data_IF_116475992332
#
_entry.id   IF_116475992332
#
_cell.length_a   1.000
_cell.length_b   1.000
_cell.length_c   1.000
_cell.angle_alpha   90.00
_cell.angle_beta   90.00
_cell.angle_gamma   90.00
#
_symmetry.space_group_name_H-M   'P 1'
#
loop_
_entity.id
_entity.type
_entity.pdbx_description
1 polymer ?
#
# COMPACT_ATOMS: atom_id res chain seq x y z
N UNK A 1 -33.28 35.75 15.55
CA UNK A 1 -32.03 35.19 15.79
C UNK A 1 -31.85 33.77 15.02
N UNK A 2 -31.30 34.16 13.90
CA UNK A 2 -30.82 32.99 12.54
C UNK A 2 -29.76 33.17 12.48
N UNK A 3 -28.54 32.17 12.52
CA UNK A 3 -28.06 31.46 11.49
C UNK A 3 -27.28 30.31 12.00
N UNK A 4 -26.92 29.32 10.82
CA UNK A 4 -27.60 27.75 11.35
C UNK A 4 -26.31 26.84 11.15
N UNK A 5 -26.57 25.39 11.89
CA UNK A 5 -25.96 24.29 11.62
C UNK A 5 -24.28 24.58 11.55
N UNK A 6 -23.42 24.46 13.14
CA UNK A 6 -22.09 24.36 13.29
C UNK A 6 -21.21 23.50 13.13
N UNK A 7 -21.21 22.48 11.64
CA UNK A 7 -20.33 21.53 11.69
C UNK A 7 -18.88 22.01 11.46
N UNK A 8 -18.14 22.79 12.34
CA UNK A 8 -17.16 22.98 12.21
C UNK A 8 -15.76 21.76 12.49
N UNK A 9 -15.77 21.71 11.23
CA UNK A 9 -14.00 20.98 10.99
C UNK A 9 -13.56 22.08 11.46
N UNK A 10 -12.95 22.40 12.30
CA UNK A 10 -12.12 23.80 12.43
C UNK A 10 -10.74 23.35 11.66
N UNK A 11 -10.20 24.83 10.98
CA UNK A 11 -9.39 24.28 9.56
C UNK A 11 -8.24 23.84 10.21
N UNK A 12 -7.90 24.27 11.43
CA UNK A 12 -6.58 23.61 12.15
C UNK A 12 -7.11 22.41 12.44
N UNK A 13 -7.85 22.04 13.30
CA UNK A 13 -8.16 20.40 13.25
C UNK A 13 -8.22 19.60 12.23
N UNK A 14 -8.95 20.04 10.89
CA UNK A 14 -8.58 19.15 9.73
C UNK A 14 -7.21 19.48 9.14
N UNK A 15 -6.23 20.36 8.91
CA UNK A 15 -4.42 20.73 8.96
C UNK A 15 -4.04 19.80 9.73
N UNK A 16 -4.19 19.05 11.08
CA UNK A 16 -3.78 19.05 12.57
C UNK A 16 -3.82 17.39 11.85
N UNK A 17 -5.03 16.66 11.33
CA UNK A 17 -5.57 15.39 11.86
C UNK A 17 -5.53 15.05 10.04
N UNK A 18 -6.10 15.62 8.93
CA UNK A 18 -6.15 14.99 8.03
C UNK A 18 -4.90 15.41 6.73
N UNK A 19 -4.16 16.64 7.17
CA UNK A 19 -3.32 16.66 5.94
C UNK A 19 -2.22 15.87 6.51
N UNK A 20 -1.67 16.11 7.83
CA UNK A 20 -0.55 15.09 8.69
C UNK A 20 -0.63 13.83 8.21
N UNK A 21 -2.16 13.21 7.87
CA UNK A 21 -1.92 11.76 7.91
C UNK A 21 -2.00 11.51 6.13
N UNK A 22 -2.29 12.32 5.33
CA UNK A 22 -1.69 12.80 3.93
C UNK A 22 -0.35 12.40 3.60
N UNK A 23 0.45 13.71 4.51
CA UNK A 23 1.82 14.13 4.36
C UNK A 23 2.73 12.69 4.79
N UNK A 24 2.09 11.72 6.13
CA UNK A 24 2.44 10.51 6.34
C UNK A 24 2.70 9.58 5.41
N UNK A 25 1.39 9.38 4.61
CA UNK A 25 0.69 8.12 3.98
C UNK A 25 2.31 8.70 2.24
N UNK A 26 1.94 9.54 2.24
CA UNK A 26 3.06 10.10 0.80
C UNK A 26 4.08 9.51 1.25
N UNK A 27 4.72 10.35 2.53
CA UNK A 27 6.29 10.14 2.77
C UNK A 27 6.37 8.40 3.35
N UNK A 28 5.20 7.84 3.56
CA UNK A 28 5.49 6.18 3.33
C UNK A 28 5.72 5.56 2.32
N UNK A 29 5.19 6.20 1.22
CA UNK A 29 5.25 5.43 -0.29
C UNK A 29 6.50 5.63 -0.68
N UNK A 30 7.25 7.43 -0.40
CA UNK A 30 8.42 8.13 -1.11
C UNK A 30 9.45 6.54 -0.27
N UNK A 31 9.38 6.77 0.90
CA UNK A 31 10.64 6.07 1.97
C UNK A 31 10.86 4.33 1.37
N UNK A 32 9.67 4.06 1.19
CA UNK A 32 9.86 2.52 0.56
C UNK A 32 10.41 1.43 1.65
N UNK A 33 9.76 1.96 2.74
CA UNK A 33 10.58 1.32 3.94
C UNK A 33 9.81 -0.51 4.21
N UNK A 34 10.43 -1.47 3.87
CA UNK A 34 10.04 -2.71 3.73
C UNK A 34 9.19 -3.22 5.05
N UNK A 35 7.95 -2.86 4.56
CA UNK A 35 6.94 -3.07 6.22
C UNK A 35 6.70 -4.88 6.52
N UNK A 36 7.75 -5.12 7.42
CA UNK A 36 7.33 -6.52 7.55
C UNK A 36 6.02 -6.79 8.25
N UNK A 37 5.63 -7.33 8.19
CA UNK A 37 4.48 -7.88 8.96
C UNK A 37 4.35 -8.31 10.41
N UNK A 38 5.48 -8.83 10.88
CA UNK A 38 5.65 -8.86 12.20
C UNK A 38 6.02 -7.85 13.14
N UNK A 39 5.80 -6.68 12.84
CA UNK A 39 5.88 -5.40 13.51
C UNK A 39 4.61 -5.29 14.25
N UNK A 40 3.26 -5.73 13.02
CA UNK A 40 2.56 -5.42 13.42
C UNK A 40 1.35 -6.20 15.07
N UNK A 41 2.59 -7.69 14.97
CA UNK A 41 1.90 -8.20 16.46
C UNK A 41 2.65 -7.55 17.74
N UNK A 42 3.52 -6.79 18.29
CA UNK A 42 4.06 -6.21 18.62
C UNK A 42 2.95 -4.83 19.35
N UNK A 43 2.55 -4.23 18.45
CA UNK A 43 1.45 -3.07 18.33
C UNK A 43 -0.05 -3.47 19.22
N UNK A 44 0.03 -4.43 17.98
CA UNK A 44 -1.74 -5.06 18.52
C UNK A 44 -1.59 -5.62 20.24
N UNK A 45 -0.31 -6.61 20.43
CA UNK A 45 0.10 -6.91 21.47
C UNK A 45 -0.29 -6.17 22.84
N UNK A 46 0.93 -4.76 22.36
CA UNK A 46 0.85 -4.03 23.46
C UNK A 46 -0.89 -2.95 24.04
N UNK A 47 -1.67 -2.90 23.23
CA UNK A 47 -3.27 -2.52 22.76
C UNK A 47 -4.30 -3.54 23.63
N UNK A 48 -3.79 -5.02 23.30
CA UNK A 48 -4.35 -6.39 24.19
C UNK A 48 -3.62 -6.61 25.69
N UNK A 49 -2.74 -6.06 25.50
CA UNK A 49 -2.27 -5.91 27.03
C UNK A 49 -2.66 -5.33 27.62
N UNK A 50 -2.76 -3.54 27.08
CA UNK A 50 -3.28 -2.46 28.18
C UNK A 50 -4.89 -3.18 28.10
N UNK A 51 -5.88 -3.41 27.31
CA UNK A 51 -7.26 -3.78 27.82
C UNK A 51 -7.17 -4.55 28.64
N UNK A 52 -6.65 -6.13 29.05
CA UNK A 52 -6.67 -6.97 29.84
C UNK A 52 -6.12 -6.06 31.37
N UNK A 53 -4.81 -5.02 31.01
CA UNK A 53 -4.87 -4.29 32.28
C UNK A 53 -6.32 -4.01 32.83
N UNK A 54 -6.52 -3.09 32.37
CA UNK A 54 -7.60 -2.03 32.30
C UNK A 54 -8.71 -2.96 32.70
N UNK A 55 -9.14 -4.33 32.40
CA UNK A 55 -10.27 -5.20 32.97
C UNK A 55 -10.16 -5.70 34.47
N UNK A 56 -8.39 -5.49 34.67
CA UNK A 56 -8.13 -6.43 36.21
C UNK A 56 -7.92 -5.43 36.95
N UNK A 57 -7.47 -4.27 36.40
CA UNK A 57 -7.79 -3.35 37.17
C UNK A 57 -9.04 -2.37 38.10
N UNK A 58 -10.21 -2.88 37.37
CA UNK A 58 -11.38 -2.52 37.80
C UNK A 58 -11.63 -3.84 38.03
N UNK A 59 -11.35 -4.88 38.36
CA UNK A 59 -12.16 -6.02 38.79
C UNK A 59 -11.01 -5.99 40.50
N UNK A 60 -10.44 -5.51 40.30
CA UNK A 60 -9.71 -5.19 41.65
C UNK A 60 -9.70 -4.17 42.49
N UNK A 61 -10.87 -3.40 41.86
CA UNK A 61 -11.57 -2.31 42.60
C UNK A 61 -10.29 -1.19 42.50
N UNK A 62 -9.60 -0.98 41.56
CA UNK A 62 -8.75 0.47 41.50
C UNK A 62 -9.73 1.31 41.07
N UNK A 63 -9.70 2.40 41.85
CA UNK A 63 -10.24 3.98 41.49
C UNK A 63 -9.31 4.33 41.25
N UNK A 64 -9.64 5.64 40.33
CA UNK A 64 -8.72 6.60 39.94
C UNK A 64 -8.80 8.07 41.01
N UNK A 65 -8.06 8.86 41.02
CA UNK A 65 -8.18 10.02 41.87
C UNK A 65 -8.82 10.71 42.83
N UNK A 66 -10.08 10.40 41.75
CA UNK A 66 -11.16 10.92 41.89
C UNK A 66 -12.23 9.98 42.41
N UNK A 67 -11.53 8.94 43.03
CA UNK A 67 -12.97 7.87 43.14
C UNK A 67 -13.44 7.21 42.26
N UNK A 68 -13.61 7.69 41.27
CA UNK A 68 -14.04 6.83 39.97
C UNK A 68 -13.57 5.64 39.46
N UNK A 69 -13.96 4.72 39.72
CA UNK A 69 -13.82 3.13 38.81
C UNK A 69 -12.97 3.06 37.46
N UNK A 70 -13.40 4.32 36.89
CA UNK A 70 -12.33 4.15 35.50
C UNK A 70 -11.09 5.04 35.38
N UNK A 71 -10.40 4.11 34.90
CA UNK A 71 -9.17 4.77 34.66
C UNK A 71 -9.12 5.88 33.37
N UNK A 72 -10.06 5.55 32.27
CA UNK A 72 -10.35 6.85 31.31
C UNK A 72 -12.02 6.98 31.06
N UNK A 73 -12.68 7.73 30.96
CA UNK A 73 -14.18 7.46 30.73
C UNK A 73 -14.65 6.81 29.95
N UNK A 74 -13.61 7.07 28.86
CA UNK A 74 -13.92 6.24 27.63
C UNK A 74 -13.57 4.78 27.52
N UNK A 75 -13.26 3.95 29.17
CA UNK A 75 -13.32 2.72 29.69
C UNK A 75 -13.95 2.90 30.77
N UNK A 76 -15.07 3.23 30.71
CA UNK A 76 -16.15 2.95 31.89
C UNK A 76 -16.65 1.83 32.06
N UNK A 77 -15.91 0.45 32.88
CA UNK A 77 -16.44 -0.72 33.15
C UNK A 77 -17.59 -0.95 34.00
N UNK A 78 -18.10 0.51 34.52
CA UNK A 78 -19.30 0.12 34.87
C UNK A 78 -20.44 -0.29 34.02
N UNK A 79 -20.20 0.19 33.11
CA UNK A 79 -21.15 -0.44 31.63
C UNK A 79 -20.15 -1.37 30.74
N UNK A 80 -20.10 -2.69 30.99
CA UNK A 80 -18.92 -3.38 30.82
C UNK A 80 -19.32 -3.34 28.91
N UNK A 81 -20.64 -3.56 28.22
CA UNK A 81 -20.51 -3.14 27.19
C UNK A 81 -20.19 -1.91 26.21
N UNK A 82 -20.20 -1.17 27.01
CA UNK A 82 -19.59 0.58 25.83
C UNK A 82 -18.19 0.21 26.16
N UNK A 83 -17.15 -0.10 27.39
CA UNK A 83 -15.82 -0.56 27.19
C UNK A 83 -15.54 -1.47 26.38
N UNK A 84 -16.13 -2.38 26.47
CA UNK A 84 -15.76 -3.78 25.52
C UNK A 84 -15.89 -3.19 23.75
N UNK A 85 -16.93 -2.38 23.26
CA UNK A 85 -17.03 -2.11 22.43
C UNK A 85 -15.75 -0.68 22.05
N UNK A 86 -15.16 0.02 22.71
CA UNK A 86 -14.36 0.92 22.55
C UNK A 86 -13.05 0.61 22.26
N UNK A 87 -12.89 -0.82 23.18
CA UNK A 87 -11.64 -2.00 23.49
C UNK A 87 -11.41 -2.80 21.82
N UNK A 88 -12.34 -3.85 21.32
CA UNK A 88 -12.48 -3.82 20.14
C UNK A 88 -12.68 -3.21 19.00
N UNK A 89 -12.90 -2.02 18.94
CA UNK A 89 -13.30 -0.73 17.98
C UNK A 89 -11.33 -0.25 17.79
N UNK A 90 -10.69 -0.28 19.24
CA UNK A 90 -9.25 0.10 19.25
C UNK A 90 -8.59 -0.70 18.38
N UNK A 91 -8.23 -2.14 18.99
CA UNK A 91 -8.03 -3.18 18.40
C UNK A 91 -8.16 -2.88 17.06
N UNK A 92 -9.78 -2.98 16.55
CA UNK A 92 -9.90 -3.33 14.73
C UNK A 92 -9.06 -1.73 14.28
N UNK A 93 -8.95 -1.00 14.72
CA UNK A 93 -8.66 0.40 13.96
C UNK A 93 -7.30 0.20 14.19
N UNK A 94 -6.27 -0.03 15.05
CA UNK A 94 -4.95 -0.59 15.46
C UNK A 94 -4.55 -1.71 13.76
N UNK A 95 -5.42 -2.52 13.98
CA UNK A 95 -5.25 -3.91 12.62
C UNK A 95 -5.36 -3.30 11.01
N UNK A 96 -6.40 -2.46 11.22
CA UNK A 96 -7.21 -1.82 9.98
C UNK A 96 -5.82 -0.79 9.53
N UNK A 97 -5.09 -0.26 10.30
CA UNK A 97 -3.83 0.93 9.74
C UNK A 97 -2.89 0.11 9.28
N UNK A 98 -2.48 -1.30 10.39
CA UNK A 98 -1.48 -2.48 9.68
C UNK A 98 -2.02 -2.84 8.36
N UNK A 99 -3.05 -3.13 8.30
CA UNK A 99 -3.40 -3.50 6.83
C UNK A 99 -3.79 -2.34 5.86
N UNK A 100 -3.71 -0.85 6.00
CA UNK A 100 -4.24 -0.52 5.24
C UNK A 100 -2.53 0.45 5.10
N UNK A 101 -0.97 0.25 5.54
CA UNK A 101 0.29 0.29 5.48
C UNK A 101 1.01 -1.13 4.51
N UNK A 102 0.10 -2.25 4.30
CA UNK A 102 0.29 -3.69 3.79
C UNK A 102 -0.33 -3.60 2.70
N UNK A 103 -1.49 -2.58 2.58
CA UNK A 103 -1.69 -2.51 1.08
C UNK A 103 -1.27 -1.39 0.12
N UNK A 104 -0.59 -0.35 1.04
CA UNK A 104 0.02 0.70 0.26
C UNK A 104 1.36 0.33 -0.23
N UNK A 105 2.14 -0.65 0.51
CA UNK A 105 2.95 -1.60 -0.05
C UNK A 105 2.69 -2.20 -1.20
N UNK A 106 1.62 -3.23 -1.16
CA UNK A 106 1.48 -3.66 -2.55
C UNK A 106 0.96 -3.30 -3.35
N UNK A 107 -0.16 -2.09 -3.66
CA UNK A 107 0.10 -0.94 -4.13
C UNK A 107 1.32 -0.38 -5.30
N UNK A 108 2.18 -0.01 -4.16
CA UNK A 108 4.12 0.37 -4.83
C UNK A 108 4.38 -1.33 -5.54
N UNK A 109 4.65 -2.16 -5.31
CA UNK A 109 4.95 -3.48 -6.05
C UNK A 109 4.57 -3.84 -6.84
N UNK A 110 2.72 -3.73 -7.23
CA UNK A 110 1.85 -3.20 -7.94
C UNK A 110 2.60 -2.71 -9.71
N UNK A 111 2.06 -1.39 -8.80
CA UNK A 111 2.49 0.16 -9.47
C UNK A 111 3.88 -0.43 -10.09
N UNK A 112 5.39 -0.35 -9.96
CA UNK A 112 6.32 -1.03 -9.74
C UNK A 112 6.55 -2.20 -11.00
N UNK A 113 5.72 -3.53 -10.59
CA UNK A 113 5.76 -4.11 -12.15
C UNK A 113 5.09 -3.53 -12.60
N UNK A 114 3.72 -3.28 -12.90
CA UNK A 114 2.98 -2.96 -13.65
C UNK A 114 3.64 -2.27 -15.06
N UNK A 115 4.61 -1.29 -14.33
CA UNK A 115 5.45 0.54 -15.20
C UNK A 115 6.69 -1.05 -15.94
N UNK A 116 7.69 -1.60 -14.85
CA UNK A 116 8.46 -1.92 -15.78
C UNK A 116 8.47 -3.24 -16.27
N UNK A 117 7.45 -3.86 -15.99
CA UNK A 117 6.99 -4.83 -16.61
C UNK A 117 6.73 -4.64 -17.86
N UNK A 118 5.79 -3.80 -17.96
CA UNK A 118 5.25 -3.43 -19.70
C UNK A 118 6.29 -2.72 -20.70
N UNK A 119 7.24 -2.12 -19.66
CA UNK A 119 8.32 -1.41 -19.88
C UNK A 119 9.54 -2.61 -20.71
N UNK A 120 9.86 -3.47 -20.01
CA UNK A 120 10.56 -4.42 -20.21
C UNK A 120 10.04 -5.14 -21.88
N UNK A 121 8.23 -5.98 -21.64
CA UNK A 121 7.75 -6.64 -22.75
C UNK A 121 8.01 -5.75 -23.96
N UNK A 122 7.86 -4.19 -23.94
CA UNK A 122 7.57 -2.86 -24.90
C UNK A 122 9.18 -3.01 -26.14
N UNK A 123 10.32 -3.26 -24.73
CA UNK A 123 11.50 -3.13 -25.64
C UNK A 123 12.36 -4.75 -26.30
N UNK A 124 11.88 -5.56 -24.85
CA UNK A 124 11.98 -7.31 -25.60
C UNK A 124 11.30 -6.89 -27.13
N UNK A 125 10.00 -6.93 -27.68
CA UNK A 125 9.10 -6.91 -28.67
C UNK A 125 9.76 -6.19 -29.92
N UNK A 126 10.20 -5.22 -29.47
CA UNK A 126 11.10 -3.74 -30.32
C UNK A 126 12.34 -4.40 -31.10
N UNK A 127 12.84 -4.97 -29.70
CA UNK A 127 14.64 -5.39 -30.17
C UNK A 127 14.67 -6.72 -30.81
N UNK A 128 13.27 -7.84 -30.97
CA UNK A 128 13.12 -8.79 -31.78
C UNK A 128 12.86 -8.80 -33.08
N UNK A 129 11.81 -7.60 -33.41
CA UNK A 129 11.40 -6.75 -34.67
C UNK A 129 12.58 -6.51 -35.18
N UNK A 130 13.27 -5.60 -34.54
CA UNK A 130 14.48 -5.16 -35.42
C UNK A 130 16.17 -6.38 -35.53
N UNK A 131 15.79 -7.06 -34.78
CA UNK A 131 16.72 -8.21 -34.99
C UNK A 131 16.51 -9.42 -36.49
N UNK A 132 15.20 -9.80 -36.35
CA UNK A 132 14.19 -10.39 -37.16
C UNK A 132 14.35 -9.54 -38.41
N UNK A 133 14.24 -8.17 -38.37
CA UNK A 133 13.73 -7.34 -40.07
C UNK A 133 15.98 -7.64 -40.18
N UNK A 134 17.03 -7.08 -39.49
CA UNK A 134 18.02 -7.16 -39.65
C UNK A 134 18.83 -8.12 -40.34
N UNK A 135 18.18 -9.38 -40.28
CA UNK A 135 18.35 -10.89 -40.64
C UNK A 135 17.84 -11.30 -41.88
N UNK A 136 16.45 -10.70 -42.18
CA UNK A 136 15.86 -10.72 -43.38
C UNK A 136 16.71 -9.41 -44.37
N UNK A 137 16.93 -8.81 -43.94
CA UNK A 137 17.64 -7.91 -45.30
C UNK A 137 19.33 -8.34 -45.52
N UNK A 138 20.12 -9.11 -44.33
CA UNK A 138 21.50 -10.01 -44.59
C UNK A 138 20.74 -10.87 -46.29
N UNK A 139 19.62 -11.51 -45.48
CA UNK A 139 20.19 -12.59 -46.67
C UNK A 139 19.29 -12.27 -48.16
N UNK A 140 18.28 -11.11 -48.04
CA UNK A 140 18.15 -10.61 -49.50
C UNK A 140 19.25 -9.98 -50.30
N UNK A 141 19.83 -8.96 -49.78
CA UNK A 141 21.57 -8.81 -50.25
C UNK A 141 22.45 -10.06 -50.45
N UNK A 142 22.30 -11.25 -49.98
CA UNK A 142 23.04 -12.32 -50.19
C UNK A 142 22.42 -12.75 -51.41
N UNK A 143 20.97 -12.98 -51.42
CA UNK A 143 20.64 -13.06 -52.75
C UNK A 143 20.60 -12.66 -54.08
N UNK A 144 20.26 -11.27 -53.83
CA UNK A 144 20.74 -10.23 -54.61
C UNK A 144 21.83 -10.45 -55.87
N UNK A 145 22.99 -10.48 -54.58
CA UNK A 145 24.75 -10.45 -54.80
C UNK A 145 25.09 -11.83 -55.57
N UNK A 146 24.46 -13.21 -54.92
CA UNK A 146 24.05 -14.06 -55.72
C UNK A 146 24.18 -13.98 -57.72
N UNK A 147 22.98 -13.50 -57.30
CA UNK A 147 22.23 -13.43 -58.83
C UNK A 147 22.67 -12.04 -59.73
N UNK A 148 23.50 -11.46 -58.96
CA UNK A 148 24.33 -10.45 -59.48
C UNK A 148 25.37 -11.23 -60.14
N UNK A 149 26.14 -11.98 -59.48
CA UNK A 149 27.58 -12.95 -59.96
C UNK A 149 27.12 -13.78 -61.30
N UNK A 150 26.01 -14.60 -61.05
CA UNK A 150 25.60 -15.36 -61.78
C UNK A 150 24.07 -15.24 -62.67
N UNK A 151 24.25 -14.33 -63.33
CA UNK A 151 23.19 -14.09 -64.23
C UNK A 151 22.45 -14.72 -65.19
N UNK A 152 23.14 -15.61 -65.56
CA UNK A 152 22.64 -17.41 -66.53
C UNK A 152 21.98 -18.19 -65.75
N UNK A 153 22.01 -18.42 -64.51
CA UNK A 153 21.22 -19.25 -63.36
C UNK A 153 19.84 -18.99 -64.00
N UNK A 154 19.19 -17.95 -64.29
CA UNK A 154 17.64 -17.45 -63.71
C UNK A 154 17.24 -18.00 -65.72
N UNK A 155 18.02 -18.44 -66.53
CA UNK A 155 17.40 -18.74 -67.71
C UNK A 155 17.45 -20.37 -67.94
N UNK A 156 17.75 -20.95 -66.91
CA UNK A 156 17.82 -22.67 -67.14
C UNK A 156 16.80 -22.52 -66.29
N UNK A 157 16.03 -21.94 -65.50
CA UNK A 157 14.80 -22.23 -65.01
C UNK A 157 13.34 -22.49 -65.67
N UNK A 158 13.60 -22.25 -67.16
CA UNK A 158 11.93 -22.10 -67.83
C UNK A 158 12.18 -23.87 -69.13
#
# INVERSE_FOLDING_TARGET
MVLPGKNRVDAVNLMVHVLNSIIMLIDLTIVGHPIKLNHAYWTTGIGVGYALFSIVYYLAGGTDRHNDSSIYKMLDWTKPGKSIVICALGIFAVFLMHFLCYCLYCLRVWLYARVCVQANTSKTSSNEKITSITRTLSSMEEAQRENFLNPTAVVDLK
#
